data_IF_708819180712
#
_entry.id   IF_708819180712
#
_cell.length_a   1.000
_cell.length_b   1.000
_cell.length_c   1.000
_cell.angle_alpha   90.00
_cell.angle_beta   90.00
_cell.angle_gamma   90.00
#
_symmetry.space_group_name_H-M   'P 1'
#
loop_
_entity.id
_entity.type
_entity.pdbx_description
1 polymer ?
#
# COMPACT_ATOMS: atom_id res chain seq x y z
N UNK A 1 -31.96 45.18 -10.67
CA UNK A 1 -30.73 44.85 -9.47
C UNK A 1 -30.01 43.56 -10.26
N UNK A 2 -28.60 43.86 -10.79
CA UNK A 2 -28.01 42.95 -11.62
C UNK A 2 -27.11 42.56 -10.82
N UNK A 3 -27.20 41.13 -11.00
CA UNK A 3 -26.01 40.09 -9.91
C UNK A 3 -24.86 39.70 -10.77
N UNK A 4 -24.19 40.49 -9.64
CA UNK A 4 -22.54 40.76 -9.88
C UNK A 4 -22.18 39.78 -10.18
N UNK A 5 -21.40 39.50 -11.06
CA UNK A 5 -20.82 38.05 -11.91
C UNK A 5 -19.97 38.03 -10.84
N UNK A 6 -19.81 36.99 -9.73
CA UNK A 6 -18.68 36.28 -9.09
C UNK A 6 -17.33 36.51 -9.85
N UNK A 7 -16.49 36.87 -9.60
CA UNK A 7 -15.49 37.11 -10.19
C UNK A 7 -14.75 35.60 -9.77
N UNK A 8 -14.47 34.79 -10.51
CA UNK A 8 -13.75 33.01 -10.62
C UNK A 8 -12.12 33.72 -9.76
N UNK A 9 -12.54 33.28 -8.44
CA UNK A 9 -10.94 33.34 -7.64
C UNK A 9 -9.72 32.58 -8.22
N UNK A 10 -10.20 31.44 -8.74
CA UNK A 10 -9.10 30.27 -9.67
C UNK A 10 -8.40 31.39 -10.01
N UNK A 11 -9.14 31.75 -11.35
CA UNK A 11 -8.55 32.87 -12.62
C UNK A 11 -8.24 33.75 -12.04
N UNK A 12 -8.13 34.72 -10.64
CA UNK A 12 -7.30 35.74 -10.67
C UNK A 12 -5.93 34.96 -9.62
N UNK A 13 -5.80 33.66 -9.32
CA UNK A 13 -4.54 32.97 -9.42
C UNK A 13 -3.42 33.35 -10.12
N UNK A 14 -2.07 33.19 -10.30
CA UNK A 14 -1.01 33.12 -10.85
C UNK A 14 -1.20 31.98 -11.61
N UNK A 15 -0.63 32.06 -13.32
CA UNK A 15 -1.01 30.86 -14.09
C UNK A 15 -0.12 29.65 -13.24
N UNK A 16 1.07 29.34 -13.16
CA UNK A 16 1.97 29.19 -12.60
C UNK A 16 0.99 28.08 -11.17
N UNK A 17 0.33 29.03 -10.23
CA UNK A 17 -0.55 28.40 -9.18
C UNK A 17 -2.06 27.58 -9.82
N UNK A 18 -2.55 27.79 -10.97
CA UNK A 18 -3.33 27.38 -11.61
C UNK A 18 -3.02 26.23 -12.00
N UNK A 19 -1.90 26.03 -12.91
CA UNK A 19 -1.35 25.09 -13.58
C UNK A 19 -0.99 23.72 -12.53
N UNK A 20 -0.40 24.11 -11.71
CA UNK A 20 -0.45 23.32 -10.72
C UNK A 20 -1.74 22.77 -9.90
N UNK A 21 -2.65 23.39 -9.64
CA UNK A 21 -4.11 23.17 -9.31
C UNK A 21 -4.42 22.52 -10.12
N UNK A 22 -4.23 22.33 -11.58
CA UNK A 22 -4.84 21.57 -12.65
C UNK A 22 -4.22 20.44 -12.79
N UNK A 23 -2.56 20.29 -12.61
CA UNK A 23 -1.55 19.22 -12.09
C UNK A 23 -2.26 18.61 -11.54
N UNK A 24 -2.66 19.01 -10.15
CA UNK A 24 -3.14 18.13 -8.70
C UNK A 24 -4.77 17.74 -9.08
N UNK A 25 -5.19 18.41 -9.96
CA UNK A 25 -6.79 17.98 -10.05
C UNK A 25 -6.85 17.14 -11.39
N UNK A 26 -5.89 17.08 -12.48
CA UNK A 26 -5.80 16.28 -13.73
C UNK A 26 -4.80 15.22 -13.21
N UNK A 27 -4.54 14.54 -11.94
CA UNK A 27 -4.12 13.54 -11.70
C UNK A 27 -5.23 12.53 -11.58
N UNK A 28 -5.66 12.28 -12.87
CA UNK A 28 -6.61 11.63 -13.05
C UNK A 28 -6.12 9.96 -13.55
N UNK A 29 -4.74 9.52 -12.48
CA UNK A 29 -4.19 8.65 -12.75
C UNK A 29 -5.23 7.73 -12.42
N UNK A 30 -5.50 6.58 -12.98
CA UNK A 30 -6.21 5.39 -12.97
C UNK A 30 -5.28 4.50 -12.32
N UNK A 31 -4.10 4.16 -12.31
CA UNK A 31 -3.54 3.24 -11.43
C UNK A 31 -2.15 4.36 -10.93
N UNK A 32 -1.51 3.96 -9.70
CA UNK A 32 -0.61 4.57 -8.66
C UNK A 32 0.45 3.27 -8.29
N UNK A 33 1.17 3.32 -8.17
CA UNK A 33 1.82 2.01 -7.63
C UNK A 33 3.17 2.53 -6.63
N UNK A 34 3.23 2.39 -5.91
CA UNK A 34 4.13 2.63 -4.38
C UNK A 34 4.78 1.58 -4.00
N UNK A 35 6.31 1.80 -4.08
CA UNK A 35 7.30 0.51 -3.52
C UNK A 35 8.46 1.44 -3.35
N UNK A 36 9.80 0.29 -3.44
CA UNK A 36 11.48 0.62 -3.46
C UNK A 36 11.38 -0.41 -4.53
N UNK A 37 12.82 0.35 -4.72
CA UNK A 37 13.71 -0.17 -6.53
C UNK A 37 15.01 0.29 -5.85
N UNK A 38 15.49 -1.17 -6.48
CA UNK A 38 16.82 -1.51 -5.98
C UNK A 38 17.94 -0.43 -6.72
N UNK A 39 18.64 0.15 -6.07
CA UNK A 39 19.57 0.51 -7.00
C UNK A 39 20.83 -0.13 -7.56
N UNK A 40 20.79 -0.22 -8.66
CA UNK A 40 21.96 -0.96 -9.32
C UNK A 40 23.16 0.10 -10.45
N UNK A 41 23.96 -0.63 -10.11
CA UNK A 41 25.41 0.29 -10.85
C UNK A 41 26.64 0.22 -10.00
N UNK A 42 27.35 0.87 -10.68
CA UNK A 42 28.93 1.14 -9.68
C UNK A 42 28.81 1.76 -8.36
N UNK A 43 29.17 0.62 -6.96
CA UNK A 43 29.35 1.14 -5.73
C UNK A 43 29.50 3.20 -6.03
N UNK A 44 30.46 4.16 -6.82
CA UNK A 44 30.56 5.23 -6.60
C UNK A 44 29.36 5.70 -7.15
N UNK A 45 28.53 5.16 -8.07
CA UNK A 45 27.24 5.87 -8.58
C UNK A 45 26.03 5.49 -7.59
N UNK A 46 26.22 4.57 -7.09
CA UNK A 46 25.23 4.24 -6.13
C UNK A 46 25.33 5.35 -4.81
N UNK A 47 26.67 5.54 -4.40
CA UNK A 47 26.62 6.49 -3.38
C UNK A 47 26.49 7.70 -3.43
N UNK A 48 26.82 7.92 -5.10
CA UNK A 48 26.29 9.78 -5.35
C UNK A 48 24.94 10.01 -5.39
N UNK A 49 24.34 8.42 -6.05
CA UNK A 49 22.92 8.93 -6.24
C UNK A 49 22.20 9.17 -4.20
N UNK A 50 22.31 8.13 -3.66
CA UNK A 50 21.71 8.20 -1.87
C UNK A 50 22.54 9.47 -1.65
N UNK A 51 23.56 10.13 -1.80
CA UNK A 51 24.09 10.95 -0.65
C UNK A 51 24.90 12.16 -1.34
N UNK A 52 24.99 12.30 -3.00
CA UNK A 52 25.25 13.09 -3.57
C UNK A 52 24.30 14.54 -3.54
N UNK A 53 24.93 15.67 -3.97
CA UNK A 53 24.16 16.76 -3.65
C UNK A 53 23.30 16.94 -2.15
N UNK A 54 23.92 16.93 -1.24
CA UNK A 54 23.41 16.47 0.00
C UNK A 54 22.18 15.90 0.56
N UNK A 55 22.26 14.79 -0.37
CA UNK A 55 20.61 14.02 -0.12
C UNK A 55 21.02 13.42 1.07
N UNK A 56 20.05 13.10 1.84
CA UNK A 56 19.61 11.83 2.64
C UNK A 56 19.25 10.87 2.29
N UNK A 57 19.85 9.42 2.42
CA UNK A 57 18.98 8.28 1.91
C UNK A 57 17.95 8.11 2.49
N UNK A 58 16.61 7.70 1.70
CA UNK A 58 15.42 7.40 2.47
C UNK A 58 15.34 6.73 3.81
N UNK A 59 14.59 7.01 4.76
CA UNK A 59 14.62 6.46 5.71
C UNK A 59 14.03 5.33 6.32
N UNK A 60 13.82 4.31 6.79
CA UNK A 60 13.32 2.94 6.94
C UNK A 60 12.87 2.30 5.71
N UNK A 61 13.61 2.22 4.81
CA UNK A 61 13.53 1.37 3.34
C UNK A 61 14.86 0.64 3.33
N UNK A 62 15.24 -0.35 2.45
CA UNK A 62 16.09 -1.88 2.67
C UNK A 62 17.27 -0.55 2.05
N UNK A 63 18.83 -1.04 2.45
CA UNK A 63 19.76 -0.68 1.84
C UNK A 63 20.32 -0.52 0.71
N UNK A 64 20.50 0.76 0.39
CA UNK A 64 20.69 0.33 -1.40
C UNK A 64 19.46 0.44 -2.70
N UNK A 65 18.26 1.03 -1.70
CA UNK A 65 17.18 0.97 -2.62
C UNK A 65 16.65 2.80 -2.55
N UNK A 66 15.94 3.01 -3.45
CA UNK A 66 15.21 4.08 -3.09
C UNK A 66 13.30 4.65 -3.18
N UNK A 67 12.72 4.94 -2.81
CA UNK A 67 11.33 5.22 -2.51
C UNK A 67 11.25 5.74 -3.87
N UNK A 68 9.86 4.75 -4.54
CA UNK A 68 9.21 4.89 -6.36
C UNK A 68 8.08 5.47 -6.21
N UNK A 69 7.04 5.98 -6.49
CA UNK A 69 6.01 6.67 -6.73
C UNK A 69 5.30 6.57 -8.42
N UNK A 70 5.18 5.74 -8.68
CA UNK A 70 4.44 5.62 -10.12
C UNK A 70 3.03 5.92 -10.33
N UNK A 71 2.74 6.74 -10.89
CA UNK A 71 1.58 7.24 -12.03
C UNK A 71 0.36 6.07 -12.63
N UNK A 72 1.29 4.78 -12.94
CA UNK A 72 1.00 3.58 -13.80
C UNK A 72 1.16 2.09 -13.03
N UNK A 73 0.64 1.29 -13.24
CA UNK A 73 0.65 0.74 -12.78
C UNK A 73 1.91 -0.63 -13.39
N UNK A 74 3.10 -0.69 -12.18
CA UNK A 74 4.17 -1.56 -11.86
C UNK A 74 4.59 -2.77 -11.04
N UNK A 75 3.83 -4.00 -11.65
CA UNK A 75 4.08 -5.01 -10.90
C UNK A 75 5.40 -5.42 -10.63
N UNK A 76 6.30 -5.04 -10.86
CA UNK A 76 7.89 -5.39 -10.81
C UNK A 76 8.22 -4.10 -9.39
N UNK A 77 7.33 -3.46 -8.90
CA UNK A 77 7.52 -2.74 -7.45
C UNK A 77 6.87 -3.59 -6.42
N UNK A 78 6.11 -4.09 -7.12
CA UNK A 78 5.25 -4.89 -5.55
C UNK A 78 5.63 -6.47 -5.61
N UNK A 79 6.55 -6.79 -6.95
CA UNK A 79 7.33 -8.63 -6.47
C UNK A 79 8.31 -8.27 -5.59
N UNK A 80 8.51 -9.19 -4.73
CA UNK A 80 9.29 -9.86 -3.90
C UNK A 80 10.25 -10.62 -4.91
N UNK A 81 10.07 -11.55 -5.56
CA UNK A 81 11.10 -12.12 -6.62
C UNK A 81 12.14 -11.43 -7.55
N UNK A 82 11.64 -10.70 -8.23
CA UNK A 82 11.78 -9.75 -9.03
C UNK A 82 11.79 -8.35 -8.93
N UNK A 83 12.49 -7.41 -7.88
CA UNK A 83 12.36 -6.31 -7.51
C UNK A 83 12.65 -5.21 -8.66
N UNK A 84 11.83 -4.45 -8.49
CA UNK A 84 12.35 -3.04 -9.12
C UNK A 84 13.62 -2.64 -9.43
N UNK A 85 14.25 -1.91 -10.55
CA UNK A 85 15.63 -2.27 -10.31
C UNK A 85 16.25 -0.73 -10.66
N UNK A 86 16.62 0.50 -10.99
CA UNK A 86 16.94 1.16 -11.36
C UNK A 86 18.37 1.80 -11.30
N UNK A 87 18.56 2.34 -12.40
CA UNK A 87 20.10 2.62 -12.60
C UNK A 87 21.09 3.50 -12.46
N UNK A 88 22.16 3.19 -11.59
CA UNK A 88 22.69 4.44 -10.68
C UNK A 88 23.03 5.83 -11.55
N UNK A 89 23.43 5.30 -13.14
CA UNK A 89 23.71 6.46 -13.45
C UNK A 89 22.59 7.53 -14.11
N UNK A 90 21.53 7.13 -13.79
CA UNK A 90 20.21 7.88 -14.76
C UNK A 90 19.87 8.94 -13.31
N UNK A 91 20.01 10.15 -13.49
CA UNK A 91 19.68 11.09 -12.37
C UNK A 91 18.19 11.03 -11.83
N UNK A 92 17.74 10.78 -10.68
CA UNK A 92 16.16 10.79 -10.33
C UNK A 92 15.74 12.24 -11.15
N UNK A 93 14.35 12.48 -11.33
CA UNK A 93 13.98 13.48 -11.46
C UNK A 93 14.08 14.37 -10.44
N UNK A 94 14.10 15.58 -10.48
CA UNK A 94 13.83 17.07 -10.00
C UNK A 94 12.90 16.96 -8.67
N UNK A 95 11.76 16.18 -8.27
CA UNK A 95 11.15 15.90 -7.52
C UNK A 95 11.15 15.29 -6.43
N UNK A 96 12.81 14.51 -6.22
CA UNK A 96 12.62 13.89 -4.83
C UNK A 96 13.71 14.86 -3.85
N UNK A 97 13.20 16.09 -3.43
CA UNK A 97 14.02 16.86 -2.81
C UNK A 97 13.39 17.38 -1.44
N UNK A 98 14.69 17.25 -0.48
CA UNK A 98 14.28 17.75 0.94
C UNK A 98 14.35 19.16 1.20
N UNK A 99 14.45 19.97 0.17
CA UNK A 99 14.41 21.27 0.26
C UNK A 99 13.14 22.11 -0.62
N UNK A 100 11.94 20.82 -0.95
CA UNK A 100 10.55 21.61 -1.59
C UNK A 100 10.12 21.35 -0.01
N UNK A 101 10.58 21.31 1.33
CA UNK A 101 9.50 21.49 2.50
C UNK A 101 9.37 23.11 3.02
N UNK A 102 9.64 23.99 2.54
CA UNK A 102 9.04 25.32 2.77
C UNK A 102 8.22 26.04 1.78
N UNK A 103 9.27 26.30 0.81
CA UNK A 103 7.85 26.82 -0.48
C UNK A 103 6.48 25.64 -0.98
N UNK A 104 7.21 23.95 -1.16
CA UNK A 104 6.52 23.50 -1.93
C UNK A 104 5.33 22.83 -1.06
N UNK A 105 6.28 22.89 0.38
CA UNK A 105 4.82 22.44 1.79
C UNK A 105 3.97 23.39 1.90
N UNK A 106 4.03 24.35 1.83
CA UNK A 106 3.21 25.63 2.24
C UNK A 106 2.70 25.82 0.93
N UNK A 107 2.66 26.39 -0.33
CA UNK A 107 1.87 25.57 -1.28
C UNK A 107 1.05 24.26 -1.32
N UNK A 108 1.62 23.46 -1.03
CA UNK A 108 0.35 22.07 -1.06
C UNK A 108 -0.20 22.13 0.13
N UNK A 109 0.37 22.73 1.57
CA UNK A 109 -0.89 23.12 2.57
C UNK A 109 -2.16 24.41 2.27
N UNK A 110 -1.21 25.03 1.60
CA UNK A 110 -2.36 26.41 0.81
C UNK A 110 -3.42 25.49 -0.28
N UNK A 111 -2.40 24.41 -1.08
CA UNK A 111 -3.24 23.93 -2.00
C UNK A 111 -4.49 23.02 -1.65
N UNK A 112 -3.86 22.38 -0.36
CA UNK A 112 -4.83 21.79 0.49
C UNK A 112 -6.26 22.46 1.38
N UNK A 113 -5.74 23.32 1.89
CA UNK A 113 -6.93 24.39 2.49
C UNK A 113 -7.82 25.13 1.20
N UNK A 114 -7.18 25.63 0.06
CA UNK A 114 -7.77 25.68 -1.17
C UNK A 114 -8.95 24.61 -1.96
N UNK A 115 -7.68 23.22 -1.77
CA UNK A 115 -8.61 22.39 -1.80
C UNK A 115 -9.96 21.72 -1.12
N UNK A 116 -9.30 21.67 -0.26
CA UNK A 116 -10.73 21.48 1.08
C UNK A 116 -11.76 22.56 0.83
N UNK A 117 -11.41 23.77 0.82
CA UNK A 117 -12.30 24.95 0.75
C UNK A 117 -13.56 24.57 -0.91
N UNK A 118 -12.26 24.53 -1.78
CA UNK A 118 -13.16 24.20 -3.14
C UNK A 118 -13.87 22.81 -3.34
N UNK A 119 -13.75 21.98 -2.31
CA UNK A 119 -14.52 20.57 -2.54
C UNK A 119 -15.88 21.17 -1.64
N UNK A 120 -15.56 21.58 -0.70
CA UNK A 120 -16.73 22.03 0.75
C UNK A 120 -17.01 23.15 -0.41
N UNK A 121 -17.20 24.00 -1.17
CA UNK A 121 -18.15 24.60 -1.91
C UNK A 121 -18.15 24.37 -3.55
N UNK A 122 -17.78 24.02 -4.25
CA UNK A 122 -17.68 23.19 -5.55
C UNK A 122 -17.71 21.33 -4.88
N UNK A 123 -19.23 20.63 -5.51
CA UNK A 123 -19.52 19.76 -5.32
C UNK A 123 -18.91 19.15 -6.34
N UNK A 124 -18.09 19.21 -7.23
CA UNK A 124 -17.48 17.90 -7.81
C UNK A 124 -17.05 16.66 -7.35
N UNK A 125 -18.18 16.09 -8.26
CA UNK A 125 -18.01 14.66 -7.55
C UNK A 125 -16.25 14.68 -7.96
N UNK A 126 -15.75 14.03 -6.14
CA UNK A 126 -14.20 13.38 -6.14
C UNK A 126 -14.04 11.86 -7.64
N UNK A 127 -14.21 12.28 -8.66
CA UNK A 127 -14.34 10.79 -9.34
C UNK A 127 -12.94 9.92 -9.04
N UNK A 128 -13.38 8.97 -7.50
CA UNK A 128 -12.35 8.32 -6.89
C UNK A 128 -12.47 6.77 -7.90
N UNK A 129 -11.46 7.12 -8.96
CA UNK A 129 -11.55 6.08 -10.56
C UNK A 129 -9.82 5.52 -9.85
N UNK A 130 -9.11 6.17 -8.95
CA UNK A 130 -7.43 5.57 -9.04
C UNK A 130 -7.58 4.46 -8.07
N UNK A 131 -7.05 3.55 -8.17
CA UNK A 131 -6.87 1.85 -7.74
C UNK A 131 -4.81 2.17 -7.55
N UNK A 132 -4.55 1.99 -5.94
CA UNK A 132 -3.73 2.25 -5.11
C UNK A 132 -3.16 0.64 -5.65
N UNK A 133 -1.67 0.62 -5.87
CA UNK A 133 -1.26 -0.84 -5.67
C UNK A 133 0.20 -0.14 -4.61
N UNK A 134 0.07 -0.68 -3.73
CA UNK A 134 1.37 -0.45 -2.31
C UNK A 134 2.20 -1.69 -1.79
N UNK A 135 3.66 -1.37 -1.87
CA UNK A 135 4.55 -2.44 -1.67
C UNK A 135 4.59 -2.69 0.15
N UNK A 136 4.01 -4.15 0.34
CA UNK A 136 4.17 -4.27 2.21
C UNK A 136 5.51 -4.91 2.48
N UNK A 137 6.01 -4.34 3.91
CA UNK A 137 6.10 -3.10 4.45
C UNK A 137 6.35 -1.72 4.06
N UNK A 138 7.55 -1.62 2.85
CA UNK A 138 8.11 -0.58 2.91
C UNK A 138 7.25 0.49 1.86
N UNK A 139 6.86 0.01 1.28
CA UNK A 139 5.73 0.78 0.08
C UNK A 139 4.36 1.37 0.97
N UNK A 140 4.29 0.92 2.11
CA UNK A 140 3.30 1.81 3.00
C UNK A 140 3.82 2.75 3.98
N UNK A 141 5.11 2.02 3.95
CA UNK A 141 5.96 3.38 4.99
C UNK A 141 5.78 4.63 3.81
N UNK A 142 6.37 4.83 2.50
CA UNK A 142 6.70 5.50 1.98
C UNK A 142 4.90 6.37 1.85
N UNK A 143 3.78 5.69 1.59
CA UNK A 143 2.41 6.11 1.67
C UNK A 143 2.27 7.29 2.61
N UNK A 144 2.43 6.56 3.81
CA UNK A 144 2.13 7.21 4.81
C UNK A 144 2.97 8.77 5.08
N UNK A 145 4.36 8.31 5.34
CA UNK A 145 4.73 9.54 4.96
C UNK A 145 5.48 10.65 4.06
N UNK A 146 4.70 10.43 2.54
CA UNK A 146 5.10 11.23 1.62
C UNK A 146 4.02 11.83 1.07
N UNK A 147 2.79 10.76 0.98
CA UNK A 147 1.73 10.69 -0.28
C UNK A 147 0.16 10.46 0.30
N UNK A 148 0.04 10.70 1.86
CA UNK A 148 -1.10 9.95 2.86
C UNK A 148 -2.35 10.86 1.83
N UNK A 149 -2.43 11.76 1.62
CA UNK A 149 -3.41 12.52 0.67
C UNK A 149 -3.84 11.75 -0.89
N UNK A 150 -3.34 10.45 -1.39
CA UNK A 150 -3.46 9.66 -2.33
C UNK A 150 -4.63 8.62 -2.04
N UNK A 151 -4.85 8.47 -0.70
CA UNK A 151 -5.65 7.38 0.27
C UNK A 151 -7.39 8.35 -0.30
N UNK A 152 -7.38 9.53 -0.29
CA UNK A 152 -9.07 10.36 -0.42
C UNK A 152 -9.25 10.09 -1.42
N UNK A 153 -7.97 9.99 -2.68
CA UNK A 153 -8.90 10.02 -4.03
C UNK A 153 -8.84 8.15 -4.57
N UNK A 154 -8.24 7.23 -3.52
CA UNK A 154 -8.35 6.13 -4.22
C UNK A 154 -9.68 5.57 -4.01
N UNK A 155 -10.03 4.85 -4.83
CA UNK A 155 -11.11 3.72 -5.15
C UNK A 155 -11.33 2.32 -4.39
N UNK A 156 -9.55 1.73 -4.60
CA UNK A 156 -9.33 0.69 -4.52
C UNK A 156 -7.53 1.07 -3.28
N UNK A 157 -7.32 -0.11 -2.40
CA UNK A 157 -6.21 -0.05 -2.66
C UNK A 157 -5.46 -1.62 -2.10
N UNK A 158 -4.66 -2.23 -2.97
CA UNK A 158 -3.79 -3.45 -3.51
C UNK A 158 -2.65 -3.44 -2.28
N UNK A 159 -2.87 -3.79 -1.94
CA UNK A 159 -0.93 -4.08 -1.23
C UNK A 159 -0.50 -5.93 -1.64
N UNK A 160 0.57 -5.84 -1.61
CA UNK A 160 0.82 -6.66 -1.78
C UNK A 160 2.06 -6.76 -1.03
N UNK A 161 2.84 -8.30 -0.43
CA UNK A 161 4.76 -8.20 -0.22
C UNK A 161 4.99 -9.15 0.66
N UNK A 162 5.59 -9.43 1.14
CA UNK A 162 5.83 -10.68 2.07
C UNK A 162 6.51 -9.95 3.42
N UNK A 163 5.75 -11.45 4.51
CA UNK A 163 6.05 -10.97 6.05
C UNK A 163 7.13 -12.08 6.79
N UNK A 164 7.64 -11.57 7.26
CA UNK A 164 8.70 -12.35 8.39
C UNK A 164 8.49 -12.39 9.48
N UNK A 165 8.17 -13.05 11.04
CA UNK A 165 7.85 -12.50 11.80
C UNK A 165 9.37 -12.60 12.36
N UNK A 166 9.21 -10.94 12.99
CA UNK A 166 10.67 -10.82 13.95
C UNK A 166 10.95 -11.27 15.30
N UNK A 167 9.76 -11.29 15.59
CA UNK A 167 9.14 -12.07 17.49
C UNK A 167 8.52 -12.70 17.57
N UNK A 168 7.99 -13.49 16.62
CA UNK A 168 7.52 -14.75 16.49
C UNK A 168 8.22 -16.18 16.33
N UNK A 169 8.10 -17.41 16.65
CA UNK A 169 8.24 -18.91 16.47
C UNK A 169 7.64 -19.63 15.92
N UNK A 170 7.13 -20.21 14.61
CA UNK A 170 5.86 -21.11 14.52
C UNK A 170 5.94 -22.47 15.23
N UNK A 171 7.34 -22.75 15.26
CA UNK A 171 7.92 -24.44 15.89
C UNK A 171 7.61 -24.06 17.49
N UNK A 172 7.79 -23.07 17.94
CA UNK A 172 7.37 -22.98 19.19
C UNK A 172 6.23 -22.44 19.70
N UNK A 173 5.42 -21.45 19.00
CA UNK A 173 4.40 -20.99 19.01
C UNK A 173 4.08 -19.78 20.35
N UNK A 174 5.50 -18.71 19.98
CA UNK A 174 5.83 -18.15 21.20
C UNK A 174 6.34 -17.12 20.76
N UNK A 175 6.50 -16.25 21.12
CA UNK A 175 7.71 -14.93 20.74
C UNK A 175 8.80 -15.35 21.38
N UNK A 176 9.38 -15.14 20.32
CA UNK A 176 10.93 -15.37 20.01
C UNK A 176 11.54 -13.91 21.12
N UNK A 177 12.80 -14.20 22.20
CA UNK A 177 13.27 -13.20 22.74
C UNK A 177 14.15 -12.27 21.55
N UNK A 178 14.77 -11.33 21.84
CA UNK A 178 15.49 -10.52 21.09
C UNK A 178 16.71 -10.87 20.56
N UNK A 179 17.19 -12.49 21.31
CA UNK A 179 18.22 -12.84 20.74
C UNK A 179 18.22 -13.99 19.80
N UNK A 180 16.99 -14.40 19.63
CA UNK A 180 16.90 -15.32 18.98
C UNK A 180 16.20 -14.92 17.36
N UNK A 181 16.23 -13.93 17.05
CA UNK A 181 15.03 -13.14 15.62
C UNK A 181 16.04 -13.11 14.76
N UNK A 182 15.52 -13.78 13.33
CA UNK A 182 16.07 -13.82 12.40
C UNK A 182 17.24 -12.24 11.80
N UNK A 183 18.31 -13.03 11.20
CA UNK A 183 18.87 -11.73 10.46
C UNK A 183 18.25 -10.67 9.71
N UNK A 184 18.24 -9.71 10.39
CA UNK A 184 16.74 -8.08 9.76
C UNK A 184 18.03 -7.77 8.84
N UNK A 185 16.85 -7.26 7.49
CA UNK A 185 17.37 -6.38 6.76
C UNK A 185 17.95 -5.37 7.22
N UNK A 186 19.14 -4.86 6.57
CA UNK A 186 19.73 -3.43 6.77
C UNK A 186 19.17 -2.52 6.32
N UNK A 187 18.33 -1.57 7.32
CA UNK A 187 17.57 -0.19 7.20
C UNK A 187 18.72 0.62 6.85
N UNK A 188 18.08 1.79 6.25
CA UNK A 188 18.71 3.31 5.98
C UNK A 188 18.18 4.07 6.55
N UNK A 189 19.57 4.75 7.57
CA UNK A 189 19.13 5.33 9.01
C UNK A 189 18.74 5.09 9.80
N UNK A 190 19.01 3.67 10.05
CA UNK A 190 18.92 3.04 11.65
C UNK A 190 17.23 3.43 11.77
N UNK A 191 16.30 3.21 11.33
CA UNK A 191 14.70 3.74 11.70
C UNK A 191 14.59 2.12 10.85
N UNK A 192 13.68 1.96 12.13
CA UNK A 192 12.68 0.27 11.92
C UNK A 192 11.30 1.44 11.47
N UNK A 193 10.72 0.99 10.03
CA UNK A 193 9.12 1.54 10.49
C UNK A 193 8.58 0.69 11.09
N UNK A 194 7.45 1.26 11.44
CA UNK A 194 6.38 0.55 12.75
C UNK A 194 5.02 0.21 11.56
N UNK A 195 5.16 -0.74 10.69
CA UNK A 195 4.36 -1.40 9.49
C UNK A 195 3.14 -1.60 10.16
N UNK A 196 3.07 -2.09 11.19
CA UNK A 196 2.46 -2.87 11.96
C UNK A 196 1.35 -1.39 12.07
N UNK A 197 1.41 -0.53 13.19
CA UNK A 197 0.93 0.59 13.07
C UNK A 197 0.46 1.21 12.04
N UNK A 198 0.87 1.31 11.28
CA UNK A 198 0.52 2.28 10.01
C UNK A 198 -0.38 1.37 8.75
N UNK A 199 -0.76 0.06 9.07
CA UNK A 199 -1.29 -1.46 8.80
C UNK A 199 -2.90 -1.05 9.26
N UNK A 200 -2.47 -0.81 10.99
CA UNK A 200 -3.39 -0.78 11.74
C UNK A 200 -4.32 0.83 11.29
N UNK A 201 -3.83 1.87 11.26
CA UNK A 201 -4.08 3.56 10.91
C UNK A 201 -4.87 3.02 9.29
N UNK A 202 -4.28 2.46 8.74
CA UNK A 202 -5.01 1.91 7.01
C UNK A 202 -6.46 1.60 7.27
N UNK A 203 -6.52 -0.08 7.62
CA UNK A 203 -7.52 -0.48 7.90
C UNK A 203 -8.34 0.41 8.78
N UNK A 204 -8.25 1.08 10.39
CA UNK A 204 -8.97 2.12 11.12
C UNK A 204 -9.41 2.73 9.76
N UNK A 205 -8.79 3.26 9.05
CA UNK A 205 -9.10 4.82 8.46
C UNK A 205 -10.21 4.10 7.10
N UNK A 206 -10.22 3.24 6.75
CA UNK A 206 -11.19 2.52 5.60
C UNK A 206 -12.25 1.55 6.16
N UNK A 207 -11.76 1.28 7.05
CA UNK A 207 -13.11 0.02 7.70
C UNK A 207 -13.33 0.15 8.90
N UNK A 208 -12.78 1.10 10.02
CA UNK A 208 -13.14 0.89 11.18
C UNK A 208 -14.55 1.46 11.37
N UNK A 209 -15.13 1.55 12.84
CA UNK A 209 -16.61 2.10 13.39
C UNK A 209 -16.76 3.22 12.54
N UNK A 210 -15.81 4.47 12.41
CA UNK A 210 -16.27 5.50 11.91
C UNK A 210 -15.12 5.68 10.17
N UNK A 211 -15.29 4.86 9.04
CA UNK A 211 -14.39 5.36 8.19
C UNK A 211 -14.16 6.77 7.96
N UNK A 212 -12.83 7.25 7.89
CA UNK A 212 -12.70 8.74 7.34
C UNK A 212 -12.67 8.52 5.86
N UNK A 213 -11.98 7.40 4.82
CA UNK A 213 -12.08 7.22 3.51
C UNK A 213 -13.08 5.98 3.31
N UNK A 214 -13.50 6.32 1.50
CA UNK A 214 -14.97 5.73 1.31
C UNK A 214 -14.21 4.90 0.25
N UNK A 215 -13.44 3.94 0.54
CA UNK A 215 -12.99 2.61 -0.32
C UNK A 215 -14.16 1.80 -0.80
N UNK A 216 -13.92 1.36 -2.22
CA UNK A 216 -15.06 0.39 -2.20
C UNK A 216 -14.29 -0.83 -1.97
N UNK A 217 -12.88 -0.73 -2.37
CA UNK A 217 -12.42 -2.43 -1.81
C UNK A 217 -10.95 -2.37 -1.19
N UNK A 218 -10.51 -3.25 -0.13
CA UNK A 218 -9.03 -3.38 -0.02
C UNK A 218 -8.57 -4.53 -0.32
N UNK A 219 -7.58 -4.87 -1.55
CA UNK A 219 -6.66 -6.47 -1.06
C UNK A 219 -5.59 -6.47 -0.36
N UNK A 220 -5.53 -7.10 0.17
CA UNK A 220 -3.87 -7.97 0.68
C UNK A 220 -3.25 -8.61 0.30
N UNK A 221 -2.19 -8.97 -0.44
CA UNK A 221 -2.36 -10.30 -0.41
C UNK A 221 -0.30 -10.24 -0.14
N UNK A 222 -0.06 -11.27 1.13
CA UNK A 222 0.99 -11.66 1.86
C UNK A 222 1.48 -12.66 1.90
N UNK A 223 2.45 -13.11 1.34
CA UNK A 223 3.31 -14.16 0.86
C UNK A 223 3.95 -14.40 2.37
N UNK A 224 4.15 -15.48 3.44
CA UNK A 224 4.72 -16.30 4.40
C UNK A 224 5.80 -17.12 4.23
N UNK A 225 7.31 -16.77 3.64
CA UNK A 225 7.77 -17.59 3.78
C UNK A 225 8.50 -19.06 4.69
N UNK A 226 8.65 -19.73 4.49
CA UNK A 226 8.71 -21.14 5.21
C UNK A 226 7.77 -22.61 5.18
N UNK A 227 8.15 -23.64 5.81
CA UNK A 227 7.30 -24.84 5.79
C UNK A 227 6.78 -24.39 6.76
N UNK A 228 6.21 -24.27 7.92
CA UNK A 228 5.27 -23.95 9.01
C UNK A 228 4.85 -22.12 8.70
N UNK A 229 4.76 -21.94 7.97
CA UNK A 229 4.14 -20.43 7.64
C UNK A 229 2.99 -20.19 7.82
N UNK A 230 2.27 -21.43 7.81
CA UNK A 230 0.69 -21.22 7.79
C UNK A 230 0.23 -20.87 9.93
N UNK A 231 1.07 -21.47 10.46
CA UNK A 231 0.75 -21.11 11.93
C UNK A 231 1.11 -19.42 12.35
N UNK A 232 1.88 -18.75 11.69
CA UNK A 232 2.30 -17.18 11.40
C UNK A 232 1.14 -16.27 11.10
N UNK A 233 0.65 -17.19 10.05
CA UNK A 233 -0.79 -16.26 9.77
C UNK A 233 -1.40 -15.68 10.65
N UNK A 234 -1.88 -17.00 11.66
CA UNK A 234 -2.78 -16.54 12.60
C UNK A 234 -2.02 -16.42 14.22
N UNK A 235 -1.11 -16.79 14.60
CA UNK A 235 -0.57 -17.43 15.80
C UNK A 235 0.14 -16.21 16.09
N UNK A 236 0.99 -15.09 14.86
CA UNK A 236 1.39 -14.04 15.27
C UNK A 236 0.30 -12.68 15.39
N UNK A 237 0.24 -11.86 16.17
CA UNK A 237 -0.52 -10.77 17.08
C UNK A 237 -0.16 -9.80 15.62
N UNK A 238 1.16 -9.50 15.40
CA UNK A 238 1.79 -8.60 14.70
C UNK A 238 2.20 -9.26 13.18
N UNK A 239 1.29 -10.17 12.64
CA UNK A 239 0.71 -10.84 10.93
C UNK A 239 -0.01 -9.65 10.75
N UNK A 240 0.20 -9.49 9.28
CA UNK A 240 -0.27 -8.42 8.43
C UNK A 240 -2.37 -8.63 8.53
N UNK A 241 -2.30 -10.44 8.34
CA UNK A 241 -3.36 -10.55 8.18
C UNK A 241 -4.36 -10.69 9.74
N UNK A 242 -4.13 -10.44 10.73
CA UNK A 242 -4.61 -10.49 12.44
C UNK A 242 -4.96 -8.93 12.49
N UNK A 243 -3.74 -7.89 11.93
CA UNK A 243 -4.07 -6.46 12.15
C UNK A 243 -5.34 -5.92 11.19
N UNK A 244 -5.42 -6.47 10.08
CA UNK A 244 -6.51 -6.40 9.09
C UNK A 244 -7.61 -6.68 9.57
N UNK A 245 -7.90 -8.23 10.07
CA UNK A 245 -9.04 -8.60 10.72
C UNK A 245 -9.18 -8.09 12.01
N UNK A 246 -8.56 -7.85 12.89
CA UNK A 246 -8.98 -6.84 13.99
C UNK A 246 -9.49 -5.25 13.82
N UNK A 247 -9.11 -4.81 12.85
CA UNK A 247 -9.50 -3.61 12.15
C UNK A 247 -10.56 -3.13 11.38
N UNK A 248 -11.22 -4.10 10.78
CA UNK A 248 -12.36 -4.20 9.76
C UNK A 248 -13.68 -4.23 11.21
N UNK A 249 -13.80 -3.40 10.97
CA UNK A 249 -14.95 -3.20 12.01
C UNK A 249 -16.68 -4.26 11.34
N UNK A 250 -16.71 -4.19 10.07
CA UNK A 250 -18.16 -3.75 9.04
C UNK A 250 -17.67 -3.85 7.74
N UNK A 251 -18.21 -4.84 7.12
CA UNK A 251 -18.14 -5.53 5.27
C UNK A 251 -17.94 -6.83 5.72
N UNK A 252 -17.92 -6.87 4.27
CA UNK A 252 -17.48 -8.57 3.29
C UNK A 252 -16.28 -8.97 3.83
N UNK A 253 -15.35 -9.85 4.02
CA UNK A 253 -14.13 -10.40 3.94
C UNK A 253 -13.78 -11.63 3.44
N UNK A 254 -13.40 -11.96 2.52
CA UNK A 254 -13.00 -12.94 1.73
C UNK A 254 -11.49 -13.24 1.73
N UNK A 255 -11.48 -14.04 2.80
CA UNK A 255 -9.80 -14.55 2.45
C UNK A 255 -9.64 -16.24 1.82
N UNK A 256 -8.08 -16.17 1.01
CA UNK A 256 -8.01 -17.11 0.00
C UNK A 256 -6.15 -17.75 0.89
N UNK A 257 -6.40 -18.85 1.41
CA UNK A 257 -5.27 -19.25 1.78
C UNK A 257 -4.76 -20.43 0.87
N UNK A 258 -3.58 -19.95 0.40
CA UNK A 258 -2.39 -20.81 -0.79
C UNK A 258 -1.50 -21.46 0.22
N UNK A 259 -1.68 -22.71 0.64
CA UNK A 259 -0.39 -23.52 1.16
C UNK A 259 0.23 -23.98 0.27
N UNK A 260 1.76 -24.16 0.71
CA UNK A 260 2.98 -24.40 -0.10
C UNK A 260 4.04 -25.40 0.19
N UNK A 261 4.88 -26.04 -0.21
CA UNK A 261 5.19 -26.67 0.41
C UNK A 261 6.51 -25.69 1.14
N UNK A 262 7.21 -24.24 0.15
CA UNK A 262 8.21 -23.60 0.72
C UNK A 262 7.32 -22.04 1.05
N UNK A 263 5.94 -21.90 1.12
CA UNK A 263 5.57 -21.08 2.33
C UNK A 263 3.92 -20.66 1.85
N UNK A 264 3.38 -20.23 2.46
CA UNK A 264 2.05 -19.99 2.60
C UNK A 264 1.33 -18.44 2.08
N UNK A 265 0.53 -18.64 0.91
CA UNK A 265 0.37 -17.22 0.74
C UNK A 265 -0.99 -16.99 0.90
N UNK A 266 -1.57 -15.80 1.50
CA UNK A 266 -2.88 -15.32 1.73
C UNK A 266 -2.98 -14.05 1.35
N UNK A 267 -4.61 -14.27 0.46
CA UNK A 267 -4.98 -13.06 -0.38
C UNK A 267 -6.36 -12.48 0.66
N UNK A 268 -6.51 -11.41 1.37
CA UNK A 268 -7.37 -10.77 1.72
C UNK A 268 -7.95 -9.51 1.08
N UNK A 269 -9.19 -10.11 0.93
CA UNK A 269 -10.22 -8.71 0.00
C UNK A 269 -11.57 -8.34 1.20
N UNK A 270 -11.35 -6.83 1.18
CA UNK A 270 -12.67 -6.75 2.38
C UNK A 270 -13.23 -5.51 0.93
N UNK A 271 -14.52 -5.69 1.21
CA UNK A 271 -15.85 -4.82 0.86
C UNK A 271 -16.21 -3.95 2.17
N UNK A 272 -16.41 -2.67 1.61
CA UNK A 272 -17.83 -2.22 2.96
C UNK A 272 -19.13 -2.38 2.58
N UNK A 273 -19.86 -3.31 3.67
CA UNK A 273 -20.94 -3.40 3.18
C UNK A 273 -22.18 -2.55 4.04
N UNK A 274 -23.32 -1.34 3.30
CA UNK A 274 -24.28 -1.25 4.00
C UNK A 274 -25.17 -1.39 5.16
N UNK A 275 -25.02 -3.22 5.04
CA UNK A 275 -25.55 -3.63 6.48
C UNK A 275 -24.89 -3.66 7.78
N UNK A 276 -24.85 -3.67 8.75
CA UNK A 276 -24.38 -3.71 9.96
C UNK A 276 -24.16 -5.10 10.35
N UNK A 277 -23.21 -5.55 8.89
CA UNK A 277 -22.51 -7.09 9.51
C UNK A 277 -21.48 -7.38 8.79
N UNK A 278 -20.35 -8.19 9.72
CA UNK A 278 -19.14 -8.26 8.92
C UNK A 278 -19.05 -9.79 9.10
N UNK A 279 -19.14 -10.36 7.83
CA UNK A 279 -19.21 -11.39 7.64
C UNK A 279 -17.47 -11.98 7.06
N UNK A 280 -17.20 -13.01 7.57
CA UNK A 280 -15.60 -13.44 6.52
C UNK A 280 -16.10 -15.10 6.13
N UNK A 281 -15.53 -15.22 5.26
CA UNK A 281 -15.12 -16.31 4.48
C UNK A 281 -13.75 -16.74 3.49
N UNK A 282 -13.18 -17.83 4.31
CA UNK A 282 -12.11 -18.36 4.22
C UNK A 282 -12.25 -19.72 3.36
N UNK A 283 -11.15 -19.29 2.21
CA UNK A 283 -11.06 -20.67 1.27
C UNK A 283 -9.50 -20.84 1.12
N UNK A 284 -9.23 -22.82 1.22
CA UNK A 284 -8.08 -23.12 1.34
C UNK A 284 -7.91 -24.00 -0.25
N UNK A 285 -6.34 -23.25 -0.73
CA UNK A 285 -6.07 -23.39 -2.14
C UNK A 285 -4.68 -24.46 -1.73
N UNK A 286 -4.54 -24.78 -2.99
CA UNK A 286 -2.87 -25.34 -2.83
C UNK A 286 -2.27 -24.63 -3.34
N UNK A 287 -0.89 -24.12 -3.03
CA UNK A 287 0.43 -23.54 -4.15
C UNK A 287 0.96 -24.12 -4.47
N UNK A 288 1.13 -23.84 -5.93
CA UNK A 288 1.83 -24.68 -6.43
C UNK A 288 3.29 -23.76 -6.94
N UNK A 289 4.30 -24.00 -5.99
CA UNK A 289 5.69 -22.88 -6.49
C UNK A 289 7.04 -23.89 -6.03
N UNK A 290 8.11 -23.18 -6.70
CA UNK A 290 9.45 -23.84 -6.49
C UNK A 290 10.20 -25.32 -7.30
N UNK A 291 9.35 -26.14 -8.54
CA UNK A 291 9.51 -27.10 -8.97
C UNK A 291 10.44 -26.31 -10.23
N UNK A 292 10.82 -27.08 -11.33
CA UNK A 292 11.32 -26.92 -12.77
C UNK A 292 10.27 -26.23 -13.63
N UNK A 293 9.41 -27.10 -13.61
CA UNK A 293 7.85 -26.33 -13.77
C UNK A 293 6.43 -25.61 -13.72
N UNK A 294 6.84 -25.31 -12.02
CA UNK A 294 6.42 -24.51 -11.49
C UNK A 294 6.50 -22.85 -11.27
N UNK A 295 6.06 -22.32 -10.95
CA UNK A 295 6.27 -20.78 -10.78
C UNK A 295 7.23 -20.71 -9.12
N UNK A 296 8.45 -19.69 -9.64
CA UNK A 296 9.46 -19.35 -9.01
C UNK A 296 8.66 -18.87 -7.24
N UNK A 297 9.26 -19.19 -6.38
CA UNK A 297 9.07 -19.08 -5.08
C UNK A 297 8.35 -17.89 -4.71
N UNK A 298 7.40 -17.59 -4.07
CA UNK A 298 7.16 -16.06 -3.68
C UNK A 298 6.28 -15.25 -4.95
N UNK A 299 6.43 -15.59 -6.20
CA UNK A 299 5.83 -15.00 -7.40
C UNK A 299 4.29 -14.83 -7.19
N UNK A 300 3.98 -15.69 -6.22
CA UNK A 300 2.36 -15.70 -5.98
C UNK A 300 1.59 -14.35 -5.59
N UNK A 301 2.85 -13.36 -5.23
CA UNK A 301 2.34 -12.29 -4.27
C UNK A 301 1.88 -11.00 -5.36
N UNK A 302 2.14 -11.62 -6.66
CA UNK A 302 2.01 -10.09 -7.74
C UNK A 302 0.10 -11.13 -8.45
N UNK A 303 -1.03 -10.31 -8.57
CA UNK A 303 -1.89 -11.07 -8.94
C UNK A 303 -1.41 -11.23 -10.56
N UNK A 304 -1.90 -12.12 -11.02
CA UNK A 304 -1.39 -12.36 -12.70
C UNK A 304 -2.55 -11.60 -13.38
N UNK A 305 -4.19 -11.32 -12.80
CA UNK A 305 -4.98 -10.18 -12.72
C UNK A 305 -5.29 -8.86 -12.81
N UNK A 306 -4.13 -8.05 -12.05
CA UNK A 306 -4.45 -6.94 -12.05
C UNK A 306 -3.36 -6.36 -12.83
N UNK A 307 -3.88 -4.64 -13.51
CA UNK A 307 -4.66 -4.27 -12.73
C UNK A 307 -6.15 -4.41 -13.13
N UNK A 308 -6.67 -5.22 -14.10
CA UNK A 308 -7.91 -5.70 -14.55
C UNK A 308 -8.39 -6.32 -13.78
N UNK A 309 -7.91 -6.35 -12.54
CA UNK A 309 -9.04 -7.58 -11.57
C UNK A 309 -10.22 -6.70 -11.40
N UNK A 310 -11.65 -6.90 -11.54
CA UNK A 310 -12.79 -6.71 -11.67
C UNK A 310 -12.89 -7.15 -9.97
N UNK A 311 -13.11 -6.03 -9.44
CA UNK A 311 -13.86 -5.72 -7.88
C UNK A 311 -15.23 -6.31 -8.08
N UNK A 312 -15.31 -7.81 -7.58
CA UNK A 312 -16.29 -8.49 -8.03
C UNK A 312 -17.77 -7.90 -7.61
N UNK A 313 -18.47 -7.03 -8.37
CA UNK A 313 -19.67 -6.70 -8.05
C UNK A 313 -20.60 -8.28 -7.45
N UNK A 314 -20.51 -8.01 -6.39
CA UNK A 314 -21.75 -8.67 -5.84
C UNK A 314 -22.24 -10.28 -5.97
N UNK A 315 -21.38 -11.00 -6.62
CA UNK A 315 -22.18 -12.14 -7.36
C UNK A 315 -21.13 -13.45 -7.59
N UNK A 316 -21.93 -13.84 -6.10
CA UNK A 316 -21.48 -15.74 -5.66
C UNK A 316 -20.98 -16.33 -7.19
N UNK A 317 -19.59 -16.64 -6.84
CA UNK A 317 -18.90 -17.88 -7.33
C UNK A 317 -19.20 -18.72 -5.99
N UNK A 318 -20.22 -19.42 -5.66
CA UNK A 318 -20.91 -20.67 -5.12
C UNK A 318 -20.00 -21.46 -5.42
N UNK A 319 -18.51 -22.05 -4.45
CA UNK A 319 -18.09 -22.98 -3.95
C UNK A 319 -18.38 -22.90 -2.91
N UNK A 320 -18.94 -24.39 -2.39
CA UNK A 320 -19.22 -23.71 -0.67
C UNK A 320 -18.12 -23.26 0.32
N UNK A 321 -17.56 -22.23 0.84
CA UNK A 321 -17.10 -21.83 1.49
C UNK A 321 -17.60 -21.90 3.14
N UNK A 322 -16.69 -22.39 3.79
CA UNK A 322 -17.62 -22.07 5.47
C UNK A 322 -17.48 -20.60 5.93
N UNK A 323 -18.60 -20.31 6.19
CA UNK A 323 -19.36 -18.79 6.27
C UNK A 323 -19.42 -18.85 8.04
N UNK A 324 -18.26 -17.75 8.36
CA UNK A 324 -18.51 -18.04 9.71
C UNK A 324 -19.37 -16.48 9.60
N UNK A 325 -20.58 -16.15 10.33
CA UNK A 325 -21.36 -15.08 10.36
C UNK A 325 -20.99 -14.80 11.98
N UNK A 326 -20.42 -13.77 12.50
CA UNK A 326 -20.35 -12.73 13.62
C UNK A 326 -21.50 -12.28 14.06
N UNK A 327 -22.37 -12.54 14.64
CA UNK A 327 -23.60 -11.66 14.94
C UNK A 327 -22.94 -10.95 16.25
N UNK A 328 -22.43 -9.74 16.50
CA UNK A 328 -22.25 -9.21 17.74
C UNK A 328 -23.74 -8.07 17.86
N UNK A 329 -24.23 -8.20 18.68
CA UNK A 329 -24.93 -6.79 19.08
C UNK A 329 -24.48 -5.85 19.99
#
# INVERSE_FOLDING_TARGET
>A
MARVSARCALLELPVELRLEIYAFAVLDCKYVTIGTAKIEGSLPNVVHRLYGRQRAPYPGIPERSEPVVEAHYRAALLSVVKPATVQAEIEPAETAYAHTNTAYHTLSLLNKQINDELQSHFAIPTRRDTSLFVQYPFGLHILHDTTPQLLRQARTVHLAGSYTPQNYSPSQAARLGPQQAPEQLKLQGNVVPDSERQLERLFKSCFGARPSQRLQAIELRVYYPGHDAYSTVWGDDESPIVIALRNIALGEISIEVWRGQYGTGVALSAVPTTEKKRVVSTVWRKLEEGREDQPEKGSWIVDPQWPDSKVADGSASSTRADTVISTHA
#
